data_IF_365227721743
#
_entry.id   IF_365227721743
#
_cell.length_a   1.000
_cell.length_b   1.000
_cell.length_c   1.000
_cell.angle_alpha   90.00
_cell.angle_beta   90.00
_cell.angle_gamma   90.00
#
_symmetry.space_group_name_H-M   'P 1'
#
loop_
_entity.id
_entity.type
_entity.pdbx_description
1 polymer ?
#
# COMPACT_ATOMS: atom_id res chain seq x y z
N UNK A 1 -27.87 -10.31 -22.20
CA UNK A 1 -26.67 -9.63 -23.01
C UNK A 1 -25.21 -9.41 -21.84
N UNK A 2 -24.06 -9.48 -22.67
CA UNK A 2 -22.86 -9.94 -22.23
C UNK A 2 -22.40 -8.40 -21.63
N UNK A 3 -21.74 -8.38 -20.76
CA UNK A 3 -20.96 -7.39 -19.85
C UNK A 3 -19.80 -7.58 -20.54
N UNK A 4 -19.57 -6.71 -21.43
CA UNK A 4 -17.87 -6.39 -21.60
C UNK A 4 -17.34 -5.83 -20.40
N UNK A 5 -16.58 -6.43 -20.11
CA UNK A 5 -15.67 -5.91 -19.31
C UNK A 5 -14.66 -4.98 -20.09
N UNK A 6 -13.96 -3.55 -19.86
CA UNK A 6 -13.42 -2.67 -20.54
C UNK A 6 -12.03 -3.68 -19.79
N UNK A 7 -11.78 -4.18 -20.31
CA UNK A 7 -10.17 -4.99 -20.69
C UNK A 7 -8.76 -3.37 -20.36
N UNK A 8 -8.10 -3.23 -19.19
CA UNK A 8 -7.10 -2.98 -19.41
C UNK A 8 -6.31 -3.50 -20.73
N UNK A 9 -5.47 -2.88 -21.81
CA UNK A 9 -4.71 -3.19 -22.89
C UNK A 9 -3.82 -4.14 -22.07
N UNK A 10 -3.23 -4.88 -23.02
CA UNK A 10 -1.85 -5.46 -22.60
C UNK A 10 -0.55 -4.69 -22.31
N UNK A 11 -0.45 -3.70 -22.50
CA UNK A 11 0.71 -2.74 -22.57
C UNK A 11 0.57 -1.70 -21.06
N UNK A 12 -0.41 -2.28 -20.29
CA UNK A 12 -0.40 -1.08 -19.34
C UNK A 12 -1.06 -2.24 -18.10
N UNK A 13 -0.60 -3.38 -18.06
CA UNK A 13 -1.02 -4.21 -17.01
C UNK A 13 0.59 -3.75 -16.07
N UNK A 14 0.12 -3.91 -14.90
CA UNK A 14 1.90 -3.44 -13.71
C UNK A 14 1.76 -5.00 -13.64
N UNK A 15 3.75 -4.61 -13.82
CA UNK A 15 4.63 -6.45 -13.93
C UNK A 15 4.61 -6.84 -12.23
N UNK A 16 4.59 -7.97 -12.02
CA UNK A 16 4.93 -8.58 -10.66
C UNK A 16 6.02 -9.59 -11.14
N UNK A 17 7.22 -9.51 -10.20
CA UNK A 17 7.97 -10.61 -10.30
C UNK A 17 7.68 -11.42 -9.10
N UNK A 18 6.95 -12.23 -9.05
CA UNK A 18 6.63 -13.86 -7.76
C UNK A 18 7.82 -14.65 -7.83
N UNK A 19 8.56 -14.70 -6.77
CA UNK A 19 9.77 -15.82 -6.78
C UNK A 19 9.81 -16.71 -5.32
N UNK A 20 9.75 -17.86 -5.33
CA UNK A 20 9.20 -19.07 -4.54
C UNK A 20 9.30 -20.44 -4.93
N UNK A 21 9.81 -20.96 -3.86
CA UNK A 21 10.68 -22.69 -4.72
C UNK A 21 8.91 -23.38 -4.59
N UNK A 22 8.37 -23.08 -3.44
CA UNK A 22 6.52 -23.55 -3.48
C UNK A 22 6.22 -23.18 -4.60
N UNK A 23 6.08 -24.17 -6.01
CA UNK A 23 5.29 -24.10 -6.86
C UNK A 23 3.85 -24.01 -6.79
N UNK A 24 3.20 -24.38 -5.87
CA UNK A 24 1.99 -24.75 -5.61
C UNK A 24 1.54 -23.27 -4.96
N UNK A 25 2.13 -22.56 -4.26
CA UNK A 25 2.04 -20.87 -3.91
C UNK A 25 2.46 -20.21 -4.54
N UNK A 26 3.48 -20.35 -5.62
CA UNK A 26 3.18 -19.47 -6.77
C UNK A 26 2.08 -19.26 -8.16
N UNK A 27 1.42 -20.55 -8.23
CA UNK A 27 0.34 -20.98 -9.17
C UNK A 27 -0.34 -20.55 -8.45
N UNK A 28 -1.04 -20.60 -7.28
CA UNK A 28 -2.20 -20.01 -6.36
C UNK A 28 -2.34 -18.56 -6.41
N UNK A 29 -0.62 -17.36 -5.83
CA UNK A 29 -0.83 -16.21 -5.40
C UNK A 29 -1.00 -15.78 -7.07
N UNK A 30 0.03 -16.19 -8.00
CA UNK A 30 -0.09 -15.55 -9.72
C UNK A 30 -1.09 -15.55 -10.28
N UNK A 31 -2.26 -16.45 -10.27
CA UNK A 31 -3.08 -16.78 -10.64
C UNK A 31 -4.58 -15.53 -10.03
N UNK A 32 -4.11 -15.47 -8.56
CA UNK A 32 -4.76 -14.67 -8.02
C UNK A 32 -4.64 -12.90 -8.29
N UNK A 33 -3.52 -12.57 -8.66
CA UNK A 33 -2.66 -11.58 -8.95
C UNK A 33 -3.13 -11.24 -10.20
N UNK A 34 -2.78 -12.25 -11.29
CA UNK A 34 -3.65 -12.05 -12.44
C UNK A 34 -5.14 -11.53 -12.71
N UNK A 35 -6.15 -12.45 -12.13
CA UNK A 35 -7.21 -12.11 -11.78
C UNK A 35 -7.57 -10.47 -11.38
N UNK A 36 -6.59 -9.77 -10.53
CA UNK A 36 -6.78 -8.66 -10.08
C UNK A 36 -6.33 -7.43 -10.42
N UNK A 37 -5.64 -8.21 -12.36
CA UNK A 37 -5.49 -7.28 -12.90
C UNK A 37 -3.44 -6.92 -13.33
N UNK A 38 -3.13 -7.74 -12.28
CA UNK A 38 -1.99 -6.97 -12.15
C UNK A 38 -0.73 -8.41 -13.31
N UNK A 39 0.40 -8.16 -14.23
CA UNK A 39 0.89 -8.88 -15.43
C UNK A 39 1.91 -9.64 -13.95
N UNK A 40 1.81 -10.83 -13.90
CA UNK A 40 2.56 -11.53 -13.20
C UNK A 40 3.65 -12.63 -13.79
N UNK A 41 4.84 -12.45 -13.23
CA UNK A 41 6.12 -13.54 -13.84
C UNK A 41 6.48 -14.14 -12.70
N UNK A 42 6.99 -15.41 -12.75
CA UNK A 42 6.95 -16.31 -11.69
C UNK A 42 8.33 -16.96 -12.02
N UNK A 43 9.20 -16.95 -10.91
CA UNK A 43 10.53 -17.61 -10.62
C UNK A 43 10.81 -18.63 -9.98
N UNK A 44 11.08 -19.68 -9.81
CA UNK A 44 11.02 -21.09 -8.73
C UNK A 44 12.54 -21.23 -7.60
N UNK A 45 13.33 -20.29 -7.83
CA UNK A 45 14.59 -19.87 -7.25
C UNK A 45 15.25 -18.56 -7.48
N UNK A 46 16.18 -18.39 -6.76
CA UNK A 46 16.97 -16.92 -6.90
C UNK A 46 17.41 -16.99 -7.96
N UNK A 47 18.37 -17.87 -8.55
CA UNK A 47 19.27 -17.94 -10.21
C UNK A 47 17.87 -17.19 -11.15
N UNK A 48 16.91 -18.15 -10.79
CA UNK A 48 15.47 -17.98 -12.05
C UNK A 48 15.11 -16.45 -11.57
N UNK A 49 15.17 -16.39 -10.41
CA UNK A 49 14.85 -14.63 -10.57
C UNK A 49 15.70 -13.50 -11.58
N UNK A 50 17.23 -14.22 -11.25
CA UNK A 50 17.78 -13.23 -11.71
C UNK A 50 18.02 -13.31 -13.31
N UNK A 51 17.64 -14.57 -13.95
CA UNK A 51 17.89 -14.41 -15.35
C UNK A 51 16.08 -13.67 -15.82
N UNK A 52 15.30 -14.02 -15.11
CA UNK A 52 13.76 -13.24 -15.37
C UNK A 52 14.41 -11.55 -15.55
N UNK A 53 15.02 -11.19 -14.63
CA UNK A 53 15.54 -9.60 -14.58
C UNK A 53 16.64 -9.04 -15.74
N UNK A 54 16.96 -10.17 -16.43
CA UNK A 54 17.74 -9.55 -17.76
C UNK A 54 17.00 -9.46 -18.74
N UNK A 55 15.49 -9.38 -18.79
CA UNK A 55 14.76 -8.99 -19.71
C UNK A 55 13.47 -8.50 -19.53
N UNK A 56 13.01 -8.78 -18.34
CA UNK A 56 11.56 -7.71 -17.19
C UNK A 56 12.17 -6.93 -16.31
N UNK A 57 11.98 -5.81 -16.63
CA UNK A 57 11.40 -5.23 -15.21
C UNK A 57 10.44 -4.71 -14.68
N UNK A 58 10.25 -5.86 -13.78
CA UNK A 58 9.06 -5.59 -12.55
C UNK A 58 8.96 -4.27 -11.95
N UNK A 59 7.73 -3.93 -11.62
CA UNK A 59 7.48 -2.67 -10.70
C UNK A 59 7.42 -3.34 -9.46
N UNK A 60 7.46 -4.68 -8.99
CA UNK A 60 7.70 -5.04 -7.45
C UNK A 60 8.02 -6.04 -7.68
N UNK A 61 8.78 -6.74 -6.73
CA UNK A 61 9.61 -8.12 -6.22
C UNK A 61 8.50 -8.89 -4.97
N UNK A 62 7.94 -9.65 -5.47
CA UNK A 62 7.06 -10.64 -4.30
C UNK A 62 8.40 -12.00 -3.73
N UNK A 63 9.42 -11.64 -2.98
CA UNK A 63 10.46 -12.57 -3.22
C UNK A 63 10.17 -13.38 -1.35
N UNK A 64 10.10 -14.68 -1.33
CA UNK A 64 10.44 -15.91 -0.80
C UNK A 64 11.86 -15.96 0.04
N UNK A 65 12.25 -16.07 1.53
CA UNK A 65 13.36 -15.89 2.16
C UNK A 65 13.79 -17.05 2.08
N UNK A 66 12.71 -17.95 2.42
CA UNK A 66 13.40 -19.78 2.73
C UNK A 66 13.74 -20.49 1.56
N UNK A 67 14.19 -20.33 0.76
CA UNK A 67 14.44 -21.36 -0.86
C UNK A 67 15.81 -21.38 -0.45
N UNK A 68 15.84 -22.96 -1.33
CA UNK A 68 17.43 -23.57 -1.36
C UNK A 68 18.21 -22.96 -2.10
N UNK A 69 19.62 -23.23 -2.25
CA UNK A 69 20.56 -22.48 -3.29
C UNK A 69 20.92 -21.36 -2.97
N UNK A 70 20.84 -20.51 -3.70
CA UNK A 70 20.94 -18.88 -3.69
C UNK A 70 20.06 -18.14 -2.58
N UNK A 71 19.12 -19.12 -2.90
CA UNK A 71 17.67 -18.21 -1.45
C UNK A 71 17.58 -17.20 -1.53
N UNK A 72 16.14 -16.67 -1.26
CA UNK A 72 15.76 -15.20 -1.09
C UNK A 72 17.10 -14.09 -0.76
N UNK A 73 17.48 -14.30 0.15
CA UNK A 73 18.53 -13.55 0.77
C UNK A 73 19.85 -13.40 -0.11
N UNK A 74 20.11 -14.24 -0.97
CA UNK A 74 21.32 -14.53 -2.15
C UNK A 74 20.69 -13.39 -3.05
N UNK A 75 19.45 -13.78 -3.77
CA UNK A 75 18.79 -12.94 -4.95
C UNK A 75 18.86 -11.49 -4.08
N UNK A 76 18.30 -10.98 -2.98
CA UNK A 76 18.26 -9.80 -2.22
C UNK A 76 19.52 -8.94 -2.51
N UNK A 77 20.88 -9.43 -2.36
CA UNK A 77 21.77 -8.94 -2.39
C UNK A 77 22.92 -9.02 -3.79
N UNK A 78 22.33 -9.66 -4.73
CA UNK A 78 22.68 -9.33 -5.93
C UNK A 78 21.54 -8.15 -6.59
N UNK A 79 20.79 -7.90 -6.30
CA UNK A 79 19.78 -6.40 -6.35
C UNK A 79 19.74 -5.37 -5.71
N UNK A 80 20.57 -5.75 -4.81
CA UNK A 80 21.31 -4.08 -4.21
C UNK A 80 22.26 -3.03 -4.90
N UNK A 81 22.09 -1.52 -4.57
CA UNK A 81 23.33 -1.13 -4.86
C UNK A 81 23.80 -0.88 -4.18
N UNK A 82 25.26 0.11 -4.58
CA UNK A 82 26.44 0.25 -3.96
C UNK A 82 26.19 0.54 -2.46
N UNK A 83 24.91 1.43 -1.76
CA UNK A 83 24.80 1.59 -0.84
C UNK A 83 23.24 0.93 -0.11
N UNK A 84 23.35 -0.43 -1.00
CA UNK A 84 22.62 -1.41 0.14
C UNK A 84 21.05 -0.90 -0.33
N UNK A 85 20.47 -0.57 -0.80
CA UNK A 85 19.28 -0.13 -1.79
C UNK A 85 19.03 -1.02 -2.54
N UNK A 86 17.64 -1.88 -2.30
CA UNK A 86 17.40 -2.80 -3.80
C UNK A 86 16.73 -1.73 -4.60
N UNK A 87 17.57 -2.36 -6.20
CA UNK A 87 17.22 -2.14 -7.77
C UNK A 87 15.67 -1.80 -8.08
N UNK A 88 14.81 -2.40 -7.01
CA UNK A 88 13.48 -2.69 -7.09
C UNK A 88 12.71 -2.84 -5.87
N UNK A 89 11.25 -2.49 -6.12
CA UNK A 89 10.69 -2.49 -4.66
C UNK A 89 10.86 -3.79 -4.60
N UNK A 90 10.59 -4.29 -3.21
CA UNK A 90 10.90 -5.53 -2.46
C UNK A 90 9.52 -5.91 -1.52
N UNK A 91 8.62 -6.36 -1.75
CA UNK A 91 7.80 -7.38 -0.60
C UNK A 91 8.10 -8.92 -0.23
N UNK A 92 8.76 -8.81 0.89
CA UNK A 92 9.21 -10.34 1.49
C UNK A 92 7.98 -11.00 2.01
N UNK A 93 8.19 -11.91 1.35
CA UNK A 93 7.26 -13.10 2.48
C UNK A 93 8.19 -14.06 3.15
N UNK A 94 7.83 -14.18 4.25
CA UNK A 94 9.03 -15.08 5.26
C UNK A 94 7.77 -15.79 6.14
N UNK A 95 8.48 -17.64 6.85
CA UNK A 95 7.87 -17.98 8.04
C UNK A 95 8.16 -17.57 8.94
N UNK A 96 8.92 -16.87 9.11
CA UNK A 96 9.79 -16.25 10.34
C UNK A 96 9.60 -14.80 10.70
N UNK A 97 8.42 -14.07 11.04
CA UNK A 97 7.88 -13.24 11.77
C UNK A 97 8.88 -12.08 12.21
N UNK A 98 10.50 -12.49 12.85
CA UNK A 98 11.39 -12.15 13.64
C UNK A 98 12.64 -11.60 12.41
N UNK A 99 12.11 -11.90 11.12
CA UNK A 99 13.03 -11.69 9.83
C UNK A 99 13.35 -9.95 9.64
N UNK A 100 12.40 -8.88 10.21
CA UNK A 100 12.34 -7.55 10.28
C UNK A 100 14.25 -7.28 10.32
N UNK A 101 13.84 -7.66 11.78
CA UNK A 101 15.46 -7.35 12.39
C UNK A 101 16.92 -7.78 11.77
N UNK A 102 16.79 -8.65 10.83
CA UNK A 102 17.95 -9.26 10.14
C UNK A 102 18.06 -8.01 8.99
N UNK A 103 16.93 -7.78 8.81
CA UNK A 103 17.07 -6.53 7.71
C UNK A 103 17.62 -5.08 8.59
N UNK A 104 17.82 -4.43 9.08
CA UNK A 104 18.20 -3.32 9.53
C UNK A 104 18.83 -2.42 9.18
N UNK A 105 19.98 -2.75 8.27
CA UNK A 105 20.79 -2.43 7.08
C UNK A 105 20.43 -2.66 5.89
N UNK A 106 19.38 -3.02 5.51
CA UNK A 106 18.81 -3.08 3.66
C UNK A 106 17.17 -2.66 3.96
N UNK A 107 17.35 -1.74 2.90
CA UNK A 107 15.63 -1.02 2.89
C UNK A 107 14.68 -1.76 2.10
N UNK A 108 14.32 -2.47 2.93
CA UNK A 108 13.48 -3.41 2.40
C UNK A 108 11.56 -2.59 2.25
N UNK A 109 11.06 -2.77 1.49
CA UNK A 109 9.29 -2.21 1.43
C UNK A 109 7.76 -2.59 2.46
N UNK A 110 8.40 -4.07 1.85
CA UNK A 110 7.32 -4.90 2.99
C UNK A 110 7.92 -5.86 3.54
N UNK A 111 7.12 -6.30 4.38
CA UNK A 111 7.24 -7.83 5.28
C UNK A 111 5.71 -8.75 5.02
N UNK A 112 5.45 -9.68 4.49
CA UNK A 112 4.50 -10.52 4.81
C UNK A 112 4.54 -12.08 5.60
N UNK A 113 4.07 -12.33 6.56
CA UNK A 113 4.29 -13.58 7.10
C UNK A 113 3.80 -14.43 6.42
N UNK A 114 4.27 -15.97 6.15
CA UNK A 114 3.27 -17.36 5.75
C UNK A 114 2.91 -17.49 6.88
N UNK A 115 1.43 -18.61 6.64
CA UNK A 115 0.86 -18.23 5.79
C UNK A 115 0.36 -16.83 5.58
N UNK A 116 -0.40 -16.23 4.21
CA UNK A 116 -0.85 -15.11 3.93
C UNK A 116 -2.14 -15.46 3.33
N UNK A 117 -3.00 -14.32 4.05
CA UNK A 117 -4.13 -14.40 3.11
C UNK A 117 -4.04 -13.75 1.86
N UNK A 118 -4.38 -14.34 0.60
CA UNK A 118 -4.21 -13.17 -0.95
C UNK A 118 -4.84 -11.82 -0.91
N UNK A 119 -5.66 -11.77 0.19
CA UNK A 119 -6.09 -10.04 0.36
C UNK A 119 -5.10 -9.47 1.03
N UNK A 120 -4.18 -9.85 2.21
CA UNK A 120 -3.16 -9.38 2.37
C UNK A 120 -2.20 -8.99 1.78
N UNK A 121 -2.22 -10.10 0.83
CA UNK A 121 -1.03 -9.75 0.13
C UNK A 121 -1.60 -8.58 -1.06
N UNK A 122 -2.45 -8.77 -1.56
CA UNK A 122 -3.19 -7.80 -2.38
C UNK A 122 -2.83 -6.27 -1.80
N UNK A 123 -3.33 -5.98 -0.66
CA UNK A 123 -3.11 -4.73 0.51
C UNK A 123 -1.83 -4.64 0.07
N UNK A 124 -0.95 -5.12 0.67
CA UNK A 124 0.40 -5.02 0.48
C UNK A 124 1.19 -4.09 -1.09
N UNK A 125 0.64 -5.24 -1.75
CA UNK A 125 1.06 -5.06 -3.40
C UNK A 125 0.62 -3.56 -4.03
N UNK A 126 -0.58 -3.42 -3.27
CA UNK A 126 -1.09 -1.90 -3.84
C UNK A 126 -0.72 -0.96 -2.59
N UNK A 127 -0.20 -0.77 -1.69
CA UNK A 127 0.66 0.07 -0.89
C UNK A 127 1.94 0.36 -1.71
N UNK A 128 2.84 -0.83 -1.66
CA UNK A 128 4.46 -0.48 -2.48
C UNK A 128 4.06 0.19 -3.23
N UNK A 129 3.26 -0.44 -4.68
CA UNK A 129 3.39 0.16 -5.73
C UNK A 129 3.03 1.54 -5.65
N UNK A 130 2.27 2.27 -4.79
CA UNK A 130 1.05 3.80 -5.23
C UNK A 130 2.68 4.31 -4.14
N UNK A 131 3.47 4.06 -3.30
CA UNK A 131 4.58 4.39 -2.74
C UNK A 131 5.52 5.05 -3.59
N UNK A 132 6.08 3.81 -3.83
CA UNK A 132 7.57 4.03 -4.99
C UNK A 132 7.38 4.72 -5.99
N UNK A 133 6.12 4.95 -6.59
CA UNK A 133 5.58 5.43 -7.91
C UNK A 133 5.98 7.08 -8.25
N UNK A 134 6.19 7.22 -6.44
CA UNK A 134 6.82 9.08 -6.26
C UNK A 134 6.35 9.88 -6.54
N UNK A 135 4.81 9.88 -7.13
CA UNK A 135 3.85 10.92 -7.73
C UNK A 135 3.51 11.84 -6.65
N UNK A 136 5.05 12.58 -5.95
CA UNK A 136 5.37 13.47 -5.70
C UNK A 136 6.51 13.75 -6.48
N UNK A 137 6.01 14.83 -7.87
CA UNK A 137 7.00 15.33 -8.41
C UNK A 137 7.75 15.02 -9.55
N UNK A 138 8.02 14.45 -10.74
CA UNK A 138 8.04 15.34 -11.70
C UNK A 138 7.23 15.00 -13.34
N UNK A 139 6.44 15.52 -13.48
CA UNK A 139 5.68 15.68 -15.00
C UNK A 139 6.42 14.77 -15.89
N UNK A 140 5.67 13.52 -16.21
CA UNK A 140 5.32 13.36 -17.74
C UNK A 140 3.68 13.38 -17.57
N UNK A 141 3.66 14.57 -18.50
CA UNK A 141 2.09 14.65 -19.49
C UNK A 141 1.75 13.12 -19.99
N UNK A 142 0.84 12.42 -19.03
CA UNK A 142 -0.39 11.85 -19.08
C UNK A 142 -1.42 12.66 -18.84
N UNK A 143 -2.32 13.72 -19.53
CA UNK A 143 -3.50 14.30 -18.75
C UNK A 143 -4.29 13.09 -18.61
N UNK A 144 -5.16 13.36 -17.02
CA UNK A 144 -6.53 12.59 -17.00
C UNK A 144 -6.98 13.09 -16.12
N UNK A 145 -6.37 12.20 -14.56
CA UNK A 145 -7.39 12.33 -13.20
C UNK A 145 -6.01 13.02 -12.12
N UNK A 146 -6.39 14.22 -11.59
CA UNK A 146 -5.89 14.21 -9.94
C UNK A 146 -6.88 13.43 -9.25
N UNK A 147 -5.73 12.71 -8.59
CA UNK A 147 -6.54 11.74 -7.16
C UNK A 147 -7.06 12.45 -6.41
N UNK A 148 -8.01 11.77 -5.62
CA UNK A 148 -9.34 12.28 -5.18
C UNK A 148 -9.02 11.90 -3.67
N UNK A 149 -8.84 12.89 -2.59
CA UNK A 149 -8.79 12.66 -1.36
C UNK A 149 -9.74 13.33 -0.02
N UNK A 150 -10.33 12.16 0.30
CA UNK A 150 -11.03 12.53 1.32
C UNK A 150 -10.53 12.71 2.89
N UNK A 151 -10.08 14.18 3.42
CA UNK A 151 -9.64 14.52 5.09
C UNK A 151 -10.59 14.29 5.99
N UNK A 152 -10.84 13.69 6.79
CA UNK A 152 -11.84 13.83 8.07
C UNK A 152 -10.89 14.57 8.58
N UNK A 153 -11.20 15.74 8.76
CA UNK A 153 -10.68 16.43 10.23
C UNK A 153 -11.17 17.70 10.03
N UNK A 154 -12.03 17.95 11.49
CA UNK A 154 -12.55 19.02 11.80
C UNK A 154 -12.13 20.75 12.21
N UNK A 155 -10.51 20.38 12.25
CA UNK A 155 -9.65 21.79 13.70
C UNK A 155 -9.30 22.26 11.76
N UNK A 156 -9.90 23.49 11.32
CA UNK A 156 -9.01 24.25 10.10
C UNK A 156 -7.67 24.55 10.56
N UNK A 157 -7.25 24.37 11.67
CA UNK A 157 -6.14 25.01 11.71
C UNK A 157 -4.55 23.39 11.79
N UNK A 158 -5.19 22.52 11.33
CA UNK A 158 -5.02 21.12 11.03
C UNK A 158 -5.27 20.89 9.90
N UNK A 159 -6.50 21.00 9.03
CA UNK A 159 -7.10 20.60 8.22
C UNK A 159 -6.27 21.68 6.60
N UNK A 160 -6.22 23.36 7.12
CA UNK A 160 -5.72 23.81 6.09
C UNK A 160 -4.53 23.71 5.49
N UNK A 161 -3.38 23.30 6.66
CA UNK A 161 -2.55 23.02 6.32
C UNK A 161 -1.76 21.71 5.34
N UNK A 162 -2.45 20.58 5.45
CA UNK A 162 -2.83 19.74 5.03
C UNK A 162 -3.14 19.55 3.69
N UNK A 163 -4.30 20.32 3.28
CA UNK A 163 -4.94 20.57 2.27
C UNK A 163 -4.36 21.12 1.50
N UNK A 164 -3.30 22.38 1.93
CA UNK A 164 -2.32 23.12 1.30
C UNK A 164 -0.86 22.36 0.12
N UNK A 165 -0.97 21.38 1.15
CA UNK A 165 0.80 20.67 0.93
C UNK A 165 -0.35 19.47 0.13
N UNK A 166 -1.34 18.56 0.23
CA UNK A 166 -1.69 17.81 -0.80
C UNK A 166 -2.15 18.39 -2.03
N UNK A 167 -2.52 19.50 -2.15
CA UNK A 167 -3.43 19.88 -3.23
C UNK A 167 -1.65 20.23 -4.26
N UNK A 168 -0.92 20.45 -3.50
CA UNK A 168 0.48 20.75 -4.07
C UNK A 168 0.97 19.51 -4.95
N UNK A 169 0.84 17.97 -4.19
CA UNK A 169 0.70 16.81 -4.76
C UNK A 169 -0.03 15.93 -5.28
N UNK A 170 -0.91 16.97 -6.38
CA UNK A 170 -1.87 17.21 -7.24
C UNK A 170 -3.41 15.84 -6.77
N UNK A 171 -3.60 15.75 -5.41
CA UNK A 171 -4.39 15.84 -4.90
C UNK A 171 -5.46 16.81 -4.85
N UNK A 172 -7.02 16.67 -5.30
CA UNK A 172 -8.31 17.00 -5.36
C UNK A 172 -8.97 16.32 -3.95
N UNK A 173 -8.60 17.35 -2.88
CA UNK A 173 -8.81 16.97 -0.99
C UNK A 173 -10.26 17.40 -1.01
N UNK A 174 -11.03 16.91 -0.42
CA UNK A 174 -12.65 16.95 0.28
C UNK A 174 -12.36 16.96 1.33
N UNK A 175 -12.24 18.02 2.77
CA UNK A 175 -12.38 18.00 3.64
C UNK A 175 -13.94 17.64 4.67
N UNK A 176 -13.74 16.90 4.99
CA UNK A 176 -15.02 16.39 6.25
C UNK A 176 -14.55 16.52 7.56
N UNK A 177 -16.09 17.25 8.00
CA UNK A 177 -15.32 17.80 9.89
C UNK A 177 -16.36 16.70 10.38
N UNK A 178 -17.05 15.69 9.78
CA UNK A 178 -17.68 14.62 10.95
C UNK A 178 -17.53 13.29 10.44
N UNK A 179 -17.54 12.54 11.30
CA UNK A 179 -17.16 11.23 10.69
C UNK A 179 -18.44 10.52 9.76
N UNK A 180 -20.27 11.08 9.63
CA UNK A 180 -20.68 10.43 9.16
C UNK A 180 -20.66 11.01 7.32
N UNK A 181 -19.75 12.21 7.47
CA UNK A 181 -19.77 13.02 6.02
C UNK A 181 -18.11 12.57 5.86
N UNK A 182 -17.53 11.99 5.87
CA UNK A 182 -16.21 10.88 5.78
C UNK A 182 -17.14 9.31 5.36
N UNK A 183 -18.16 8.68 5.97
CA UNK A 183 -18.42 8.08 4.92
C UNK A 183 -19.31 8.05 3.83
N UNK A 184 -20.04 9.22 4.11
CA UNK A 184 -20.83 9.21 2.76
C UNK A 184 -20.74 9.71 1.97
N UNK A 185 -18.79 10.44 2.04
CA UNK A 185 -18.33 11.13 0.63
C UNK A 185 -17.21 10.18 0.00
N UNK A 186 -16.91 9.03 0.80
CA UNK A 186 -16.23 7.86 0.52
C UNK A 186 -17.41 6.60 -0.34
N UNK A 187 -18.01 6.95 -0.11
CA UNK A 187 -19.19 6.11 -1.02
C UNK A 187 -19.79 6.85 -1.93
N UNK A 188 -20.21 8.22 -2.12
CA UNK A 188 -20.08 8.83 -3.17
C UNK A 188 -19.20 9.15 -4.20
N UNK A 189 -18.05 9.57 -3.24
CA UNK A 189 -17.08 10.28 -4.27
C UNK A 189 -15.90 9.25 -4.78
N UNK A 190 -15.89 8.04 -4.21
CA UNK A 190 -14.76 6.85 -4.12
C UNK A 190 -13.27 7.53 -4.77
N UNK A 191 -12.81 8.18 -3.21
CA UNK A 191 -11.80 8.32 -3.20
C UNK A 191 -10.42 7.43 -3.52
N UNK A 192 -9.32 8.44 -4.22
CA UNK A 192 -7.99 7.08 -4.05
C UNK A 192 -7.23 6.91 -2.92
N UNK A 193 -7.93 7.31 -1.98
CA UNK A 193 -7.26 7.86 0.03
C UNK A 193 -8.01 8.39 0.78
N UNK A 194 -8.01 8.02 2.25
CA UNK A 194 -8.60 8.55 3.25
C UNK A 194 -7.67 8.58 3.98
N UNK A 195 -7.83 10.06 4.37
CA UNK A 195 -6.61 10.49 5.79
C UNK A 195 -8.03 11.39 6.41
N UNK A 196 -7.80 10.50 7.98
CA UNK A 196 -8.76 11.09 8.78
C UNK A 196 -8.07 10.74 10.72
N UNK A 197 -8.91 11.93 11.30
CA UNK A 197 -8.35 12.31 12.42
C UNK A 197 -9.15 10.79 13.19
N UNK A 198 -8.95 10.53 14.55
CA UNK A 198 -9.76 9.40 15.30
C UNK A 198 -10.93 9.91 15.52
N UNK A 199 -10.56 11.45 16.47
CA UNK A 199 -11.84 11.92 16.76
C UNK A 199 -12.51 13.05 16.00
N UNK A 200 -13.60 12.14 15.42
CA UNK A 200 -14.70 13.36 15.16
C UNK A 200 -15.88 13.18 15.39
N UNK A 201 -16.83 14.38 15.17
CA UNK A 201 -17.81 14.21 15.62
C UNK A 201 -19.04 13.57 15.01
N UNK A 202 -20.13 13.05 16.00
CA UNK A 202 -20.77 12.01 15.22
C UNK A 202 -20.49 10.37 15.53
N UNK A 203 -19.11 10.43 14.67
CA UNK A 203 -18.66 8.66 14.23
C UNK A 203 -17.40 9.23 14.18
N UNK A 204 -16.32 8.97 15.08
CA UNK A 204 -15.15 8.24 15.31
C UNK A 204 -14.58 7.41 14.30
N UNK A 205 -12.93 8.01 14.32
CA UNK A 205 -12.42 7.42 12.69
C UNK A 205 -12.17 6.11 12.41
N UNK A 206 -12.17 5.24 13.64
CA UNK A 206 -12.12 4.13 13.48
C UNK A 206 -13.00 3.45 13.29
N UNK A 207 -14.69 3.75 13.65
CA UNK A 207 -15.71 3.20 13.62
C UNK A 207 -16.22 3.52 12.23
N UNK A 208 -15.89 4.71 11.25
CA UNK A 208 -16.22 5.51 10.03
C UNK A 208 -15.28 4.12 9.37
N UNK A 209 -14.05 3.90 9.54
CA UNK A 209 -13.01 2.76 8.45
C UNK A 209 -13.38 1.46 8.92
N UNK A 210 -13.74 0.56 10.25
CA UNK A 210 -14.75 -0.17 10.62
C UNK A 210 -15.98 -0.48 9.41
N UNK A 211 -16.80 0.41 9.12
CA UNK A 211 -17.42 0.34 8.06
C UNK A 211 -17.14 0.20 6.21
N UNK A 212 -16.04 1.31 6.25
CA UNK A 212 -15.12 1.13 4.69
C UNK A 212 -15.10 -0.32 4.59
N UNK A 213 -14.25 -1.02 5.53
CA UNK A 213 -13.73 -2.03 5.47
C UNK A 213 -15.22 -3.14 4.97
N UNK A 214 -16.30 -2.74 5.76
CA UNK A 214 -17.29 -3.86 5.48
C UNK A 214 -18.03 -4.23 3.91
N UNK A 215 -17.80 -2.77 3.32
CA UNK A 215 -18.53 -2.25 2.51
C UNK A 215 -17.56 -2.53 1.13
N UNK A 216 -18.60 -3.33 0.01
CA UNK A 216 -17.87 -3.89 -1.07
C UNK A 216 -17.32 -2.95 -2.06
N UNK A 217 -17.72 -1.47 -2.52
CA UNK A 217 -16.91 -0.55 -2.69
C UNK A 217 -16.17 0.79 -2.34
N UNK A 218 -15.57 0.24 -0.43
CA UNK A 218 -14.91 0.68 0.04
C UNK A 218 -13.73 0.60 0.85
N UNK A 219 -14.35 -0.73 1.16
CA UNK A 219 -13.24 -1.92 1.70
C UNK A 219 -11.49 -1.94 0.84
N UNK A 220 -11.55 -1.31 -0.14
CA UNK A 220 -10.21 -1.40 -1.19
C UNK A 220 -9.40 -0.18 -0.90
N UNK A 221 -9.99 0.91 -0.32
CA UNK A 221 -9.90 2.37 -0.26
C UNK A 221 -9.14 2.64 1.11
N UNK A 222 -7.46 3.34 0.68
CA UNK A 222 -6.62 3.48 1.81
C UNK A 222 -7.42 4.20 2.66
N UNK A 223 -6.81 3.71 4.40
CA UNK A 223 -7.31 4.94 5.47
C UNK A 223 -6.03 5.06 5.77
N UNK A 224 -5.75 6.13 6.53
CA UNK A 224 -4.76 6.74 7.57
C UNK A 224 -5.53 7.41 8.40
N UNK A 225 -5.38 6.79 9.83
CA UNK A 225 -5.84 6.98 10.65
C UNK A 225 -5.14 7.62 11.89
N UNK A 226 -4.75 9.12 11.86
CA UNK A 226 -3.49 10.00 13.23
C UNK A 226 -4.73 10.42 14.52
N UNK A 227 -3.95 10.21 15.55
CA UNK A 227 -4.62 11.11 16.47
C UNK A 227 -3.67 11.79 17.35
N UNK A 228 -3.77 12.88 18.29
CA UNK A 228 -2.78 13.20 18.93
C UNK A 228 -2.43 12.66 20.47
N UNK A 229 -3.07 11.38 20.67
CA UNK A 229 -2.80 10.29 21.77
C UNK A 229 -2.52 8.89 21.20
N UNK A 230 -1.52 8.53 21.75
CA UNK A 230 -0.83 7.01 21.35
C UNK A 230 -1.89 6.20 22.13
N UNK A 231 -2.39 6.37 23.23
CA UNK A 231 -3.52 5.49 23.88
C UNK A 231 -4.77 5.12 23.13
N UNK A 232 -5.11 6.03 22.19
CA UNK A 232 -6.52 6.65 21.40
C UNK A 232 -6.11 5.49 20.50
N UNK A 233 -4.80 5.60 19.32
CA UNK A 233 -5.04 4.65 18.87
C UNK A 233 -4.47 3.08 19.03
N UNK A 234 -4.04 2.92 20.52
CA UNK A 234 -4.05 1.78 20.80
C UNK A 234 -4.99 0.95 21.25
N UNK A 235 -6.15 1.99 21.36
CA UNK A 235 -7.29 1.44 22.25
C UNK A 235 -8.45 1.22 21.23
N UNK A 236 -7.94 1.22 19.89
CA UNK A 236 -9.05 0.91 18.48
C UNK A 236 -8.99 -0.01 17.89
N UNK A 237 -9.94 -0.40 18.24
CA UNK A 237 -10.24 -1.80 17.65
C UNK A 237 -10.00 -2.15 16.62
N UNK A 238 -9.12 -1.18 15.54
CA UNK A 238 -8.64 -1.14 13.86
C UNK A 238 -6.97 -1.94 14.36
N UNK A 239 -6.71 -2.87 14.37
CA UNK A 239 -5.40 -3.28 13.86
C UNK A 239 -4.85 -3.05 12.80
N UNK A 240 -4.07 -2.28 13.04
CA UNK A 240 -2.95 -1.81 11.52
C UNK A 240 -2.58 -3.49 10.67
N UNK A 241 -3.68 -2.91 9.47
CA UNK A 241 -3.18 -4.53 8.66
C UNK A 241 -4.14 -5.15 8.39
N UNK A 242 -5.72 -4.80 8.39
CA UNK A 242 -6.50 -5.19 8.46
C UNK A 242 -7.29 -3.93 7.75
N UNK A 243 -7.85 -4.88 6.52
CA UNK A 243 -9.44 -4.19 5.66
C UNK A 243 -8.88 -2.87 4.67
N UNK A 244 -7.66 -2.14 4.28
CA UNK A 244 -7.78 -1.23 4.18
C UNK A 244 -7.07 0.11 4.85
N UNK A 245 -7.15 -0.20 5.94
CA UNK A 245 -6.15 0.42 6.39
C UNK A 245 -4.57 0.24 6.69
N UNK A 246 -4.31 1.20 6.12
CA UNK A 246 -2.60 1.59 5.65
C UNK A 246 -1.54 1.56 6.93
N UNK A 247 -2.37 2.77 7.50
CA UNK A 247 -1.06 3.31 9.22
C UNK A 247 -2.09 3.90 10.11
N UNK A 248 -1.19 3.85 11.27
CA UNK A 248 -2.30 4.73 12.73
C UNK A 248 -1.16 5.28 12.89
N UNK A 249 -1.31 6.97 13.14
CA UNK A 249 0.04 7.71 13.33
C UNK A 249 -0.08 8.00 14.65
N UNK A 250 0.39 8.53 15.44
CA UNK A 250 0.36 9.51 16.41
C UNK A 250 1.24 10.54 16.40
N UNK A 251 0.42 11.67 16.21
CA UNK A 251 1.07 13.17 16.06
C UNK A 251 0.09 14.26 16.52
N UNK A 252 0.47 14.72 16.80
CA UNK A 252 0.35 16.26 17.58
C UNK A 252 0.42 16.99 16.18
N UNK A 253 -0.59 18.03 16.37
CA UNK A 253 -1.24 19.35 15.59
C UNK A 253 0.18 19.64 14.46
N UNK A 254 1.30 19.57 15.08
CA UNK A 254 2.66 20.60 14.45
C UNK A 254 3.33 19.85 13.31
N UNK A 255 3.18 18.42 13.82
CA UNK A 255 3.68 17.38 12.74
C UNK A 255 2.95 16.55 12.30
N UNK A 256 2.13 16.85 11.97
CA UNK A 256 0.39 16.03 11.70
C UNK A 256 0.93 15.72 10.10
N UNK A 257 1.09 17.06 9.32
CA UNK A 257 1.87 16.53 8.21
C UNK A 257 2.58 15.58 7.38
N UNK A 258 3.98 15.87 8.30
CA UNK A 258 5.13 15.09 8.47
C UNK A 258 5.01 13.75 8.48
N UNK A 259 4.43 13.45 9.49
CA UNK A 259 4.13 12.29 10.00
C UNK A 259 3.15 10.80 9.13
N UNK A 260 2.07 11.83 8.64
CA UNK A 260 0.98 11.53 7.86
C UNK A 260 1.49 10.52 6.67
N UNK A 261 2.32 11.94 5.99
CA UNK A 261 3.57 12.26 4.57
C UNK A 261 4.15 10.83 4.91
N UNK A 262 5.03 10.43 5.79
CA UNK A 262 5.71 9.09 5.75
C UNK A 262 4.89 7.94 5.73
N UNK A 263 3.66 8.24 6.93
CA UNK A 263 3.41 6.82 7.21
C UNK A 263 2.30 6.64 5.56
N UNK A 264 1.49 7.20 5.03
CA UNK A 264 1.41 7.26 3.35
C UNK A 264 2.18 7.35 2.61
N UNK A 265 3.12 7.26 2.46
CA UNK A 265 4.82 7.57 1.36
C UNK A 265 6.47 6.98 1.80
N UNK A 266 6.39 6.33 2.78
CA UNK A 266 7.22 5.49 3.95
C UNK A 266 7.01 4.01 3.65
#
# INVERSE_FOLDING_TARGET
MSLRRIGMSEEQKRKLLLIDDDTSLLVTLSDFLRFEGYDVVTAKSGEKGLEVLETVEPELIILDMSMPGMGGIGFLKHILDEKGKPLYPVLVLTARANMAEFFSDVEIDGFIAKPCDPQDLLMEVGRIIFLRRGDYGETTSTAGRKRRMILGESDPSIAEPMVAWFSQCSYLVEVCGKGPEVLESAIVNRPDVIVMNQVLEGLNGSAVADMLVVMPNTKLIPVVLYADDEIILKNSPVKSGVGGIVATVETTAADVVGKIVNAVFE
#
